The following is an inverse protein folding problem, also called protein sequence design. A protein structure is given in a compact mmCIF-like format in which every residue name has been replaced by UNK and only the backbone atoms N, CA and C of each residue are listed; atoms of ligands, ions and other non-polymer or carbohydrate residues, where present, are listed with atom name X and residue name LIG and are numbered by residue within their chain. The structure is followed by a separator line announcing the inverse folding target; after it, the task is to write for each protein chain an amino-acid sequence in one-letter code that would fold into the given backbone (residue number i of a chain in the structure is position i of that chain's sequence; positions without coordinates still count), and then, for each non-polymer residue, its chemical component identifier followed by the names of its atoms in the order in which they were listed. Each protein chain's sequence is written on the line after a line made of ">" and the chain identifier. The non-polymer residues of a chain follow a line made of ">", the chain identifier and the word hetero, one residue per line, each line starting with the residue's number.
data_IF_471428598050
#
_entry.id   IF_471428598050
#
_cell.length_a   1.000
_cell.length_b   1.000
_cell.length_c   1.000
_cell.angle_alpha   90.00
_cell.angle_beta   90.00
_cell.angle_gamma   90.00
#
_symmetry.space_group_name_H-M   'P 1'
#
loop_
_entity.id
_entity.type
_entity.pdbx_description
1 polymer ?
#
# COMPACT_ATOMS: atom_id res chain seq x y z
N UNK A 1 26.67 21.73 -68.82
CA UNK A 1 25.03 22.40 -68.04
C UNK A 1 25.46 22.36 -66.93
N UNK A 2 25.30 23.39 -66.35
CA UNK A 2 25.57 23.61 -64.65
C UNK A 2 23.61 24.55 -64.52
N UNK A 3 22.89 24.08 -63.58
CA UNK A 3 21.86 24.71 -62.43
C UNK A 3 21.36 23.72 -62.25
N UNK A 4 21.57 23.56 -60.67
CA UNK A 4 21.00 23.83 -59.47
C UNK A 4 19.50 22.86 -59.43
N UNK A 5 20.04 21.64 -58.11
CA UNK A 5 19.13 21.10 -57.46
C UNK A 5 18.57 22.31 -56.20
N UNK A 6 17.14 22.51 -56.55
CA UNK A 6 16.43 23.60 -55.17
C UNK A 6 16.12 22.46 -54.02
N UNK A 7 16.32 22.91 -53.19
CA UNK A 7 15.72 22.13 -51.75
C UNK A 7 14.34 22.83 -51.97
N UNK A 8 12.92 22.01 -51.64
CA UNK A 8 12.18 22.68 -51.07
C UNK A 8 11.97 21.74 -49.14
N UNK A 9 11.79 22.49 -48.63
CA UNK A 9 11.59 22.12 -47.36
C UNK A 9 9.96 22.32 -46.55
N UNK A 10 9.59 21.06 -46.43
CA UNK A 10 8.22 20.97 -45.40
C UNK A 10 8.26 20.33 -44.13
N UNK A 11 8.60 21.28 -43.39
CA UNK A 11 8.23 20.87 -41.82
C UNK A 11 7.12 19.79 -41.41
N UNK A 12 7.64 18.55 -40.21
CA UNK A 12 6.95 18.53 -39.19
C UNK A 12 6.10 17.09 -39.33
N UNK A 13 6.16 16.51 -38.44
CA UNK A 13 5.59 15.47 -37.43
C UNK A 13 5.76 13.86 -38.53
N UNK A 14 6.19 13.24 -37.91
CA UNK A 14 5.58 12.30 -37.46
C UNK A 14 5.87 11.68 -36.02
N UNK A 15 4.92 11.92 -34.96
CA UNK A 15 4.26 11.70 -34.16
C UNK A 15 4.67 10.79 -33.41
N UNK A 16 6.30 11.00 -32.64
CA UNK A 16 6.14 9.54 -31.51
C UNK A 16 5.58 10.52 -30.27
N UNK A 17 4.10 9.97 -30.24
CA UNK A 17 3.26 10.40 -29.33
C UNK A 17 3.95 10.02 -27.64
N UNK A 18 4.93 10.91 -27.10
CA UNK A 18 5.29 10.27 -26.12
C UNK A 18 3.84 10.74 -25.05
N UNK A 19 3.01 9.70 -24.73
CA UNK A 19 2.31 10.21 -23.86
C UNK A 19 2.48 10.60 -22.79
N UNK A 20 2.37 11.80 -22.86
CA UNK A 20 2.27 12.66 -21.58
C UNK A 20 0.45 12.20 -20.88
N UNK A 21 0.43 11.21 -20.32
CA UNK A 21 -0.94 11.29 -19.60
C UNK A 21 -1.13 12.31 -18.58
N UNK A 22 -1.15 13.41 -18.60
CA UNK A 22 -1.73 14.20 -17.72
C UNK A 22 -3.17 13.48 -17.05
N UNK A 23 -2.83 13.00 -15.85
CA UNK A 23 -3.32 12.27 -14.76
C UNK A 23 -3.87 13.01 -13.88
N UNK A 24 -5.35 13.95 -14.34
CA UNK A 24 -6.22 15.17 -13.77
C UNK A 24 -6.48 14.24 -12.57
N UNK A 25 -5.72 14.11 -11.43
CA UNK A 25 -6.01 13.45 -10.38
C UNK A 25 -6.50 14.29 -9.36
N UNK A 26 -8.08 14.88 -8.70
CA UNK A 26 -8.68 15.59 -7.79
C UNK A 26 -7.77 15.28 -6.69
N UNK A 27 -7.65 16.94 -6.70
CA UNK A 27 -6.99 16.86 -5.13
C UNK A 27 -7.50 17.12 -3.86
N UNK A 28 -6.78 15.79 -3.18
CA UNK A 28 -7.41 15.58 -2.21
C UNK A 28 -6.34 14.75 -1.31
N UNK A 29 -5.83 15.55 -0.41
CA UNK A 29 -4.63 14.79 0.76
C UNK A 29 -2.91 15.10 0.23
N UNK A 30 -2.44 15.71 0.61
CA UNK A 30 -0.92 15.88 0.22
C UNK A 30 -0.09 15.04 0.95
N UNK A 31 -0.51 14.01 1.04
CA UNK A 31 0.89 12.47 1.66
C UNK A 31 0.81 11.77 0.23
N UNK A 32 -0.41 11.69 -0.79
CA UNK A 32 -0.51 10.45 -1.13
C UNK A 32 0.09 10.33 -2.85
N UNK A 33 0.02 11.89 -3.32
CA UNK A 33 0.31 11.80 -4.92
C UNK A 33 1.44 10.93 -4.99
N UNK A 34 2.51 11.58 -4.64
CA UNK A 34 3.80 10.74 -5.37
C UNK A 34 4.02 9.29 -5.76
N UNK A 35 3.15 8.64 -4.21
CA UNK A 35 3.26 7.11 -4.53
C UNK A 35 1.99 6.59 -5.01
N UNK A 36 0.55 7.33 -4.93
CA UNK A 36 -0.50 6.93 -6.17
C UNK A 36 0.23 7.30 -7.58
N UNK A 37 0.70 7.86 -7.77
CA UNK A 37 0.79 8.04 -9.86
C UNK A 37 2.01 6.82 -9.82
N UNK A 38 2.58 6.41 -9.14
CA UNK A 38 3.77 4.85 -9.21
C UNK A 38 2.82 3.91 -9.39
N UNK A 39 2.36 3.76 -8.28
CA UNK A 39 1.31 2.62 -7.60
C UNK A 39 0.12 2.81 -9.25
N UNK A 40 0.05 3.52 -9.63
CA UNK A 40 -1.80 3.01 -10.99
C UNK A 40 -1.20 3.13 -12.19
N UNK A 41 0.66 2.96 -12.23
CA UNK A 41 1.02 2.94 -13.44
C UNK A 41 1.79 1.28 -13.76
N UNK A 42 1.26 0.33 -12.50
CA UNK A 42 1.75 -0.98 -12.60
C UNK A 42 0.76 -2.22 -12.59
N UNK A 43 -0.45 -1.91 -11.68
CA UNK A 43 -1.24 -2.68 -11.09
C UNK A 43 -2.48 -3.07 -11.11
N UNK A 44 -3.29 -4.18 -10.67
CA UNK A 44 -4.86 -4.03 -10.67
C UNK A 44 -5.06 -3.18 -9.74
N UNK A 45 -5.72 -2.08 -9.98
CA UNK A 45 -6.60 -1.23 -9.16
C UNK A 45 -7.80 -1.70 -8.91
N UNK A 46 -8.03 -1.10 -7.48
CA UNK A 46 -9.71 -1.16 -6.75
C UNK A 46 -9.65 0.25 -6.22
N UNK A 47 -11.03 0.71 -5.74
CA UNK A 47 -11.49 1.67 -5.08
C UNK A 47 -12.41 0.82 -3.72
N UNK A 48 -11.30 1.64 -2.87
CA UNK A 48 -12.19 1.33 -1.41
C UNK A 48 -12.49 2.73 -0.53
N UNK A 49 -13.52 3.06 -0.26
CA UNK A 49 -14.12 4.64 0.28
C UNK A 49 -13.48 6.01 -0.50
N UNK A 50 -13.55 5.80 -1.37
CA UNK A 50 -13.18 6.97 -2.06
C UNK A 50 -11.43 6.55 -2.77
N UNK A 51 -10.80 5.95 -2.18
CA UNK A 51 -9.86 5.50 -2.29
C UNK A 51 -8.71 4.43 -3.39
N UNK A 52 -7.72 4.69 -3.72
CA UNK A 52 -7.06 3.54 -4.78
C UNK A 52 -6.23 2.93 -3.79
N UNK A 53 -6.47 1.20 -3.99
CA UNK A 53 -5.75 0.38 -4.16
C UNK A 53 -5.01 -0.41 -5.17
N UNK A 54 -3.65 -1.31 -5.07
CA UNK A 54 -3.13 -1.85 -5.60
C UNK A 54 -2.55 -2.85 -5.36
N UNK A 55 -3.05 -3.78 -5.71
CA UNK A 55 -2.08 -5.36 -5.90
C UNK A 55 -0.73 -5.75 -5.31
N UNK A 56 -0.94 -5.88 -3.70
CA UNK A 56 0.33 -5.72 -3.08
C UNK A 56 1.88 -6.40 -3.88
N UNK A 57 1.48 -7.47 -4.49
CA UNK A 57 2.49 -8.52 -5.38
C UNK A 57 3.03 -7.47 -6.57
N UNK A 58 2.16 -6.59 -7.39
CA UNK A 58 2.98 -5.73 -7.75
C UNK A 58 3.82 -4.44 -7.53
N UNK A 59 3.30 -3.90 -6.39
CA UNK A 59 4.09 -2.86 -5.94
C UNK A 59 4.95 -2.97 -4.79
N UNK A 60 5.41 -3.87 -4.07
CA UNK A 60 6.41 -4.50 -2.86
C UNK A 60 7.42 -4.18 -3.26
N UNK A 61 8.23 -3.96 -4.29
CA UNK A 61 9.92 -3.23 -4.17
C UNK A 61 9.36 -2.18 -4.32
N UNK A 62 8.84 -1.51 -4.77
CA UNK A 62 8.16 0.08 -4.55
C UNK A 62 8.44 0.39 -3.41
N UNK A 63 7.58 -0.19 -2.64
CA UNK A 63 6.95 -0.28 -0.86
C UNK A 63 7.98 -0.09 -0.19
N UNK A 64 9.43 -1.66 -0.28
CA UNK A 64 10.47 -1.49 -0.04
C UNK A 64 11.45 -0.59 0.07
N UNK A 65 11.38 -0.26 -1.23
CA UNK A 65 12.56 0.65 -1.60
C UNK A 65 12.21 2.81 -1.52
N UNK A 66 10.55 2.85 -1.09
CA UNK A 66 10.14 4.13 -0.72
C UNK A 66 10.50 4.84 0.44
N UNK A 67 10.11 5.89 1.14
CA UNK A 67 10.63 6.81 2.44
C UNK A 67 9.43 6.40 2.78
N UNK A 68 8.32 6.06 2.61
CA UNK A 68 6.94 5.92 3.86
C UNK A 68 7.04 4.73 4.36
N UNK A 69 6.58 4.65 5.55
CA UNK A 69 7.19 3.34 6.62
C UNK A 69 5.55 2.94 6.78
N UNK A 70 4.47 2.79 6.40
CA UNK A 70 3.10 2.45 6.48
C UNK A 70 2.29 3.12 5.76
N UNK A 71 1.45 1.95 5.23
CA UNK A 71 0.27 1.70 4.12
C UNK A 71 -0.87 1.68 4.41
N UNK A 72 -2.11 2.15 4.42
CA UNK A 72 -3.54 1.46 4.40
C UNK A 72 -3.49 -0.10 3.51
N UNK A 73 -4.23 -0.83 4.26
CA UNK A 73 -4.31 -2.41 3.25
C UNK A 73 -5.67 -3.11 3.19
N UNK A 74 -6.06 -3.87 2.54
CA UNK A 74 -7.00 -4.62 2.72
C UNK A 74 -7.05 -5.29 2.05
N UNK A 75 -7.04 -6.89 2.48
CA UNK A 75 -7.48 -7.96 1.68
C UNK A 75 -9.21 -7.97 0.76
N UNK A 76 -9.23 -7.98 -0.43
CA UNK A 76 -10.47 -8.31 -1.29
C UNK A 76 -10.29 -9.67 -2.28
N UNK A 77 -11.45 -10.65 -1.91
CA UNK A 77 -11.67 -11.82 -2.32
C UNK A 77 -10.27 -12.73 -2.45
N UNK A 78 -9.83 -12.45 -1.14
CA UNK A 78 -8.19 -13.24 -0.75
C UNK A 78 -6.88 -12.68 -2.02
N UNK A 79 -6.80 -11.68 -2.17
CA UNK A 79 -5.90 -10.43 -2.53
C UNK A 79 -5.53 -9.57 -1.86
N UNK A 80 -4.08 -9.38 -1.59
CA UNK A 80 -4.16 -8.27 -0.96
C UNK A 80 -3.51 -7.07 -1.74
N UNK A 81 -4.01 -5.80 -1.37
CA UNK A 81 -4.01 -4.30 -1.54
C UNK A 81 -3.29 -3.41 -0.90
N UNK A 82 -2.30 -2.68 -1.21
CA UNK A 82 -1.66 -1.48 -0.30
C UNK A 82 -2.20 -0.20 -1.23
N UNK A 83 -2.77 0.84 -0.21
CA UNK A 83 -3.23 1.86 -0.71
C UNK A 83 -2.47 2.79 -0.27
N UNK A 84 -3.35 4.45 0.31
CA UNK A 84 -2.11 5.38 0.31
C UNK A 84 -1.33 5.49 1.36
N UNK A 85 0.05 6.10 1.42
CA UNK A 85 0.73 5.97 3.12
C UNK A 85 0.38 6.99 3.89
N UNK A 86 0.46 6.34 5.06
CA UNK A 86 -0.37 6.88 6.21
C UNK A 86 0.73 7.13 7.47
N UNK A 87 0.63 8.18 8.33
CA UNK A 87 1.24 7.98 9.37
C UNK A 87 1.78 6.69 10.13
N UNK A 88 2.19 6.96 11.27
CA UNK A 88 2.15 5.77 12.68
C UNK A 88 0.96 6.07 13.50
N UNK A 89 0.17 7.69 13.90
CA UNK A 89 -0.95 7.12 15.08
C UNK A 89 -2.11 6.79 13.92
N UNK A 90 -2.01 6.86 12.19
CA UNK A 90 -2.95 6.64 11.61
C UNK A 90 -2.97 5.42 11.61
N UNK A 91 -2.03 4.44 11.63
CA UNK A 91 -2.17 3.17 10.83
C UNK A 91 -2.31 2.49 12.77
N UNK A 92 -1.79 3.13 13.80
CA UNK A 92 -1.85 2.81 15.62
C UNK A 92 -3.46 2.55 15.39
N UNK A 93 -4.24 3.36 15.13
CA UNK A 93 -5.62 3.93 15.20
C UNK A 93 -6.51 2.62 13.98
N UNK A 94 -5.58 2.75 13.13
CA UNK A 94 -6.30 1.80 11.97
C UNK A 94 -6.61 0.68 12.30
N UNK A 95 -5.50 -0.03 13.31
CA UNK A 95 -5.67 -1.63 13.97
C UNK A 95 -6.16 -1.66 15.30
N UNK A 96 -6.32 -0.30 16.40
CA UNK A 96 -6.67 -0.93 17.40
C UNK A 96 -8.12 -0.38 17.45
N UNK A 97 -8.66 0.54 16.38
CA UNK A 97 -10.01 1.19 16.88
C UNK A 97 -10.83 0.49 15.68
N UNK A 98 -10.37 0.56 14.53
CA UNK A 98 -11.38 0.14 13.24
C UNK A 98 -10.98 -1.41 12.98
N UNK A 99 -10.26 -2.10 13.45
CA UNK A 99 -9.47 -3.69 13.01
C UNK A 99 -9.41 -3.55 11.76
N UNK A 100 -8.93 -2.57 10.63
CA UNK A 100 -8.28 -2.95 9.80
C UNK A 100 -6.89 -2.93 9.34
N UNK A 101 -6.95 -3.34 8.06
CA UNK A 101 -5.51 -4.37 7.95
C UNK A 101 -4.24 -3.31 7.43
N UNK A 102 -3.37 -3.21 7.92
CA UNK A 102 -1.64 -2.20 7.66
C UNK A 102 -0.66 -2.47 7.12
N UNK A 103 0.16 -2.52 5.96
CA UNK A 103 0.97 -2.86 5.55
C UNK A 103 1.91 -2.02 5.41
N UNK A 104 3.15 -2.98 6.64
CA UNK A 104 4.57 -1.71 7.37
C UNK A 104 5.47 -2.17 5.95
N UNK A 105 6.13 -0.95 5.80
CA UNK A 105 7.37 -1.17 4.87
C UNK A 105 8.80 -2.43 5.07
N UNK A 106 8.66 -2.83 6.26
CA UNK A 106 9.48 -3.99 6.94
C UNK A 106 8.64 -4.93 8.47
N UNK A 107 9.27 -5.76 8.39
CA UNK A 107 9.20 -6.46 10.00
C UNK A 107 9.25 -5.74 11.33
N UNK A 108 10.18 -4.77 11.23
CA UNK A 108 10.45 -4.35 12.55
C UNK A 108 9.15 -3.52 12.58
N UNK A 109 8.52 -2.63 11.76
CA UNK A 109 7.68 -1.76 11.99
C UNK A 109 6.46 -2.57 11.75
N UNK A 110 6.32 -3.61 11.57
CA UNK A 110 4.78 -4.15 11.48
C UNK A 110 4.73 -5.00 13.30
N UNK A 111 6.10 -5.26 13.73
CA UNK A 111 6.22 -6.10 15.26
C UNK A 111 6.12 -4.93 16.39
N UNK A 112 6.44 -3.56 15.75
CA UNK A 112 6.29 -2.38 16.65
C UNK A 112 4.46 -2.09 16.84
N UNK A 113 3.75 -1.88 15.49
CA UNK A 113 2.50 -1.67 15.33
C UNK A 113 1.79 -2.50 16.43
N UNK A 114 2.30 -4.04 15.94
CA UNK A 114 1.34 -5.00 16.79
C UNK A 114 1.45 -5.50 18.22
N UNK A 115 2.90 -4.73 18.74
CA UNK A 115 3.31 -4.89 19.75
C UNK A 115 2.52 -3.37 20.70
N UNK A 116 2.71 -2.19 20.05
CA UNK A 116 1.93 -1.05 20.97
C UNK A 116 0.68 -1.06 21.08
N UNK A 117 -0.19 -1.74 20.17
CA UNK A 117 -1.25 -2.31 20.43
C UNK A 117 -2.03 -3.06 20.84
N UNK A 118 -1.38 -4.59 21.25
CA UNK A 118 -0.97 -5.21 22.01
C UNK A 118 -1.18 -4.66 23.38
N UNK A 119 -0.44 -3.61 23.74
CA UNK A 119 0.15 -3.08 25.02
C UNK A 119 -1.25 -2.32 25.44
N UNK A 120 -2.06 -1.57 24.65
CA UNK A 120 -3.40 -0.49 24.98
C UNK A 120 -4.69 -1.59 25.30
N UNK A 121 -4.23 -2.65 25.73
CA UNK A 121 -5.98 -3.43 26.01
C UNK A 121 -5.87 -3.52 27.61
N UNK A 122 -6.75 -3.42 28.31
CA UNK A 122 -6.76 -2.78 29.70
C UNK A 122 -6.34 -4.14 30.90
N UNK A 123 -6.87 -5.37 30.05
CA UNK A 123 -6.70 -6.52 30.60
C UNK A 123 -5.42 -7.02 30.31
N UNK A 124 -4.67 -6.40 29.16
CA UNK A 124 -3.22 -7.15 28.52
C UNK A 124 -3.91 -7.53 26.71
N UNK A 125 -2.74 -7.62 26.35
CA UNK A 125 -3.00 -8.38 24.91
C UNK A 125 -1.76 -8.95 24.51
N UNK A 126 -1.54 -9.65 23.21
CA UNK A 126 -0.31 -10.61 23.24
C UNK A 126 -0.18 -10.66 21.50
N UNK A 127 1.03 -10.58 20.33
CA UNK A 127 1.07 -10.55 19.76
C UNK A 127 1.62 -11.75 19.50
N UNK A 128 0.84 -12.45 18.21
CA UNK A 128 1.34 -13.62 17.54
C UNK A 128 1.88 -13.46 16.00
N UNK A 129 2.57 -14.32 15.05
CA UNK A 129 3.46 -14.25 14.07
C UNK A 129 4.95 -14.13 14.06
N UNK A 130 5.69 -13.65 13.48
CA UNK A 130 4.92 -13.22 12.14
C UNK A 130 4.30 -14.67 11.21
N UNK A 131 3.42 -14.57 10.67
CA UNK A 131 3.02 -16.28 9.86
C UNK A 131 2.61 -15.56 8.38
N UNK A 132 2.50 -16.63 7.76
CA UNK A 132 2.55 -16.22 6.20
C UNK A 132 1.20 -17.81 5.92
N UNK A 133 0.25 -17.19 5.47
CA UNK A 133 -0.61 -17.67 5.01
C UNK A 133 -0.81 -18.57 3.80
N UNK A 134 0.26 -19.54 3.19
CA UNK A 134 0.19 -19.82 2.44
C UNK A 134 1.91 -19.79 1.46
N UNK A 135 1.75 -20.26 0.04
CA UNK A 135 2.88 -20.03 -0.55
C UNK A 135 2.76 -18.96 -2.35
N UNK A 136 1.68 -18.40 -1.91
CA UNK A 136 1.05 -17.73 -2.93
C UNK A 136 1.67 -15.62 -2.57
N UNK A 137 1.54 -15.12 -3.68
CA UNK A 137 2.53 -13.78 -3.50
C UNK A 137 1.05 -12.80 -2.86
N UNK A 138 -0.19 -13.96 -2.60
CA UNK A 138 -1.40 -12.86 -1.63
C UNK A 138 -1.04 -13.06 -0.41
N UNK A 139 0.19 -13.97 0.15
CA UNK A 139 0.25 -14.51 1.73
C UNK A 139 1.67 -13.86 1.91
N UNK A 140 1.56 -12.13 2.34
CA UNK A 140 2.68 -11.69 2.82
C UNK A 140 2.67 -11.97 4.55
N UNK A 141 4.04 -11.89 4.64
CA UNK A 141 4.26 -12.18 6.19
C UNK A 141 3.63 -10.85 7.54
N UNK A 142 2.65 -11.48 8.42
CA UNK A 142 1.94 -10.70 8.86
C UNK A 142 1.45 -11.17 10.11
N UNK A 143 1.33 -10.27 11.68
CA UNK A 143 1.43 -10.34 12.83
C UNK A 143 -0.45 -10.42 12.91
N UNK A 144 -0.58 -10.58 14.00
CA UNK A 144 -2.03 -10.78 14.29
C UNK A 144 -1.88 -9.97 15.82
N UNK A 145 -2.78 -9.74 16.34
CA UNK A 145 -2.69 -9.13 17.86
C UNK A 145 -4.04 -9.65 18.68
N UNK A 146 -3.83 -9.99 19.69
CA UNK A 146 -5.00 -10.60 20.62
C UNK A 146 -5.41 -9.84 21.63
N UNK A 147 -6.22 -9.74 21.99
CA UNK A 147 -7.11 -9.16 23.71
C UNK A 147 -7.59 -10.12 24.52
N UNK A 148 -7.19 -9.76 25.75
CA UNK A 148 -8.06 -10.77 26.54
C UNK A 148 -9.38 -9.91 27.24
N UNK A 149 -10.45 -10.25 26.63
CA UNK A 149 -11.79 -9.53 27.39
C UNK A 149 -11.98 -10.12 28.47
N UNK A 150 -11.38 -11.20 29.14
CA UNK A 150 -11.53 -11.41 30.22
C UNK A 150 -10.28 -12.53 30.30
N UNK A 151 -10.28 -12.93 32.19
CA UNK A 151 -9.06 -13.69 32.19
C UNK A 151 -8.75 -15.28 31.32
N UNK A 152 -10.44 -15.51 31.00
CA UNK A 152 -10.46 -16.97 30.13
C UNK A 152 -10.75 -16.49 28.74
N UNK A 153 -10.96 -15.20 28.52
CA UNK A 153 -12.00 -14.83 27.21
C UNK A 153 -11.20 -14.16 26.34
N UNK A 154 -10.77 -14.72 25.22
CA UNK A 154 -9.12 -14.37 24.34
C UNK A 154 -9.96 -13.63 22.96
N UNK A 155 -9.98 -12.39 22.42
CA UNK A 155 -10.36 -12.07 21.57
C UNK A 155 -9.46 -11.89 20.34
N UNK A 156 -8.95 -12.50 18.61
CA UNK A 156 -8.26 -12.23 17.88
C UNK A 156 -8.77 -10.85 17.40
N UNK A 157 -7.66 -9.71 16.72
CA UNK A 157 -8.44 -8.87 16.03
C UNK A 157 -8.86 -9.36 15.01
N UNK A 158 -9.45 -8.74 13.83
CA UNK A 158 -9.64 -9.39 12.53
C UNK A 158 -8.64 -9.06 11.55
N UNK A 159 -7.93 -8.04 12.05
CA UNK A 159 -6.58 -7.15 11.40
C UNK A 159 -5.71 -7.75 10.99
N UNK A 160 -4.76 -7.71 9.68
CA UNK A 160 -3.36 -8.33 9.65
C UNK A 160 -2.19 -7.01 9.92
N UNK A 161 -1.38 -7.17 10.00
CA UNK A 161 0.26 -5.95 10.32
C UNK A 161 1.06 -6.46 9.41
N UNK A 162 0.77 -6.54 7.40
CA UNK A 162 1.24 -7.02 7.13
C UNK A 162 2.56 -6.35 6.78
N UNK A 163 3.71 -7.21 6.23
CA UNK A 163 5.24 -6.94 5.74
C UNK A 163 5.49 -7.86 4.57
N UNK A 164 6.92 -7.19 3.41
CA UNK A 164 7.36 -7.68 2.80
C UNK A 164 8.13 -9.28 3.17
#
# INVERSE_FOLDING_TARGET
>A
MEDKTKEEYNIGDSDTVSAQFAIAIPIALGLAKALIASLLLIGKVIELFGEKYVEASEVIENVKNNKYKYYKAAIKNGILYIGPAIDYPTAFTRVSNFELDVFCKNKSLASTVAQNVANLFPFGGFVTGPDKDGYSSIYFYHYHVYEYITSSFLYKLPCHIFFP
#
